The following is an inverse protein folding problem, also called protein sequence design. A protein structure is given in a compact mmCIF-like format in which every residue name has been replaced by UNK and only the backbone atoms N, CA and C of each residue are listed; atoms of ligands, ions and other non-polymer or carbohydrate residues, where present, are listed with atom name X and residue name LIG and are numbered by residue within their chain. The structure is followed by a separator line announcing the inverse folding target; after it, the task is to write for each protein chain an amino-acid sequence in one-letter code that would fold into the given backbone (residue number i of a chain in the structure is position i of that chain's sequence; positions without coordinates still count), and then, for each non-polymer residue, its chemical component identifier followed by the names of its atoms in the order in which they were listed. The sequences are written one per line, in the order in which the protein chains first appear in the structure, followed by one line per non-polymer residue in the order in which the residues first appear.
data_IF_763834031051
#
_entry.id   IF_763834031051
#
_cell.length_a   1.000
_cell.length_b   1.000
_cell.length_c   1.000
_cell.angle_alpha   90.00
_cell.angle_beta   90.00
_cell.angle_gamma   90.00
#
_symmetry.space_group_name_H-M   'P 1'
#
loop_
_entity.id
_entity.type
_entity.pdbx_description
1 polymer ?
#
# COMPACT_ATOMS: atom_id res chain seq x y z
N UNK A 1 22.03 4.54 -4.12
CA UNK A 1 20.59 4.16 -4.64
C UNK A 1 19.50 5.37 -3.75
N UNK A 2 18.49 5.58 -4.97
CA UNK A 2 17.86 6.54 -4.13
C UNK A 2 16.01 6.04 -2.87
N UNK A 3 15.99 7.17 -2.36
CA UNK A 3 14.89 6.44 -1.70
C UNK A 3 13.58 7.50 -2.00
N UNK A 4 12.50 7.45 -2.33
CA UNK A 4 11.26 8.23 -2.25
C UNK A 4 10.25 8.04 -1.08
N UNK A 5 9.68 8.60 -0.57
CA UNK A 5 9.09 8.40 0.85
C UNK A 5 7.88 9.68 0.43
N UNK A 6 6.77 8.73 -0.25
CA UNK A 6 5.31 9.54 0.08
C UNK A 6 4.87 9.96 1.62
N UNK A 7 4.19 10.95 1.71
CA UNK A 7 3.93 11.45 2.85
C UNK A 7 3.11 12.30 2.92
N UNK A 8 1.70 12.87 3.83
CA UNK A 8 1.27 13.33 3.94
C UNK A 8 0.54 13.15 5.52
N UNK A 9 0.70 13.91 6.46
CA UNK A 9 0.92 14.04 8.09
C UNK A 9 1.20 12.99 8.93
N UNK A 10 2.40 12.82 8.46
CA UNK A 10 3.36 11.68 8.91
C UNK A 10 4.17 11.81 10.28
N UNK A 11 4.24 13.11 11.05
CA UNK A 11 5.24 13.81 12.00
C UNK A 11 5.15 12.13 13.05
N UNK A 12 4.56 11.78 13.49
CA UNK A 12 4.57 10.41 14.08
C UNK A 12 5.29 9.09 13.69
N UNK A 13 5.82 9.39 12.26
CA UNK A 13 6.46 7.79 11.90
C UNK A 13 7.73 8.62 10.82
N UNK A 14 7.54 9.72 10.53
CA UNK A 14 8.73 9.79 9.91
C UNK A 14 9.74 10.21 10.56
N UNK A 15 10.43 10.56 11.80
CA UNK A 15 11.50 10.37 12.31
C UNK A 15 12.01 9.29 12.27
N UNK A 16 11.12 8.73 12.51
CA UNK A 16 11.42 6.70 12.72
C UNK A 16 12.10 6.50 11.83
N UNK A 17 11.21 6.15 10.35
CA UNK A 17 11.64 6.10 9.53
C UNK A 17 12.48 6.81 8.76
N UNK A 18 12.87 7.93 8.81
CA UNK A 18 14.41 8.04 7.84
C UNK A 18 15.08 7.97 8.63
N UNK A 19 15.12 7.68 10.35
CA UNK A 19 16.33 7.28 11.33
C UNK A 19 17.00 6.12 10.49
N UNK A 20 16.42 4.85 9.89
CA UNK A 20 16.28 3.54 9.40
C UNK A 20 16.93 3.83 7.68
N UNK A 21 16.96 4.54 7.20
CA UNK A 21 17.46 5.17 5.61
C UNK A 21 19.07 5.97 5.61
N UNK A 22 19.33 6.24 6.48
CA UNK A 22 20.77 7.08 6.94
C UNK A 22 21.94 6.00 5.13
N UNK A 23 21.73 5.59 5.27
CA UNK A 23 22.63 4.24 4.30
C UNK A 23 21.93 4.51 3.16
N UNK A 24 21.18 5.57 2.75
CA UNK A 24 20.68 5.46 1.32
C UNK A 24 21.60 6.78 0.63
N UNK A 25 21.47 6.68 -0.34
CA UNK A 25 22.81 8.04 -1.06
C UNK A 25 21.69 9.25 -1.32
N UNK A 26 20.92 9.05 -1.35
CA UNK A 26 19.74 10.65 -2.14
C UNK A 26 18.12 9.81 -0.93
N UNK A 27 17.41 10.75 -0.27
CA UNK A 27 16.47 10.63 -0.26
C UNK A 27 15.42 11.72 -0.44
N UNK A 28 13.88 11.28 -0.87
CA UNK A 28 13.24 12.66 -1.27
C UNK A 28 12.02 12.34 -0.45
N UNK A 29 11.16 12.89 0.39
CA UNK A 29 10.23 12.92 0.78
C UNK A 29 9.38 13.38 0.13
N UNK A 30 8.28 13.29 -0.72
CA UNK A 30 7.08 13.49 -1.49
C UNK A 30 5.76 14.00 -0.65
N UNK A 31 5.80 15.27 -0.09
CA UNK A 31 4.64 15.99 0.77
C UNK A 31 3.65 15.86 -0.08
N UNK A 32 2.36 15.58 0.09
CA UNK A 32 1.14 16.42 -0.03
C UNK A 32 0.47 17.36 0.58
N UNK A 33 1.11 18.61 0.87
CA UNK A 33 0.46 19.43 1.63
C UNK A 33 0.36 18.85 2.88
N UNK A 34 1.24 18.52 4.01
CA UNK A 34 0.94 18.14 5.24
C UNK A 34 0.87 19.87 5.94
N UNK A 35 -0.05 19.44 6.95
CA UNK A 35 -0.23 20.42 7.80
C UNK A 35 -0.02 20.16 9.25
N UNK A 36 0.59 19.23 9.57
CA UNK A 36 1.75 18.26 11.02
C UNK A 36 3.26 19.04 11.24
N UNK A 37 3.48 18.42 11.34
CA UNK A 37 5.50 18.25 11.88
C UNK A 37 6.16 17.98 11.12
N UNK A 38 5.36 16.83 9.64
CA UNK A 38 6.06 16.31 9.11
C UNK A 38 7.44 16.95 8.10
N UNK A 39 6.95 17.93 7.66
CA UNK A 39 7.88 19.10 7.09
C UNK A 39 9.05 19.06 7.52
N UNK A 40 8.84 19.75 9.00
CA UNK A 40 9.80 20.04 9.66
C UNK A 40 10.49 19.27 10.27
N UNK A 41 9.93 18.07 10.74
CA UNK A 41 10.90 17.09 11.00
C UNK A 41 11.88 16.53 9.60
N UNK A 42 11.55 16.49 8.48
CA UNK A 42 12.18 16.06 7.20
C UNK A 42 13.62 16.82 6.74
N UNK A 43 13.10 18.19 7.09
CA UNK A 43 14.42 19.48 6.68
C UNK A 43 15.08 19.33 7.92
N UNK A 44 14.82 18.89 9.12
CA UNK A 44 15.51 18.98 10.41
C UNK A 44 16.92 17.95 10.30
N UNK A 45 16.16 16.79 9.54
CA UNK A 45 17.22 15.58 9.27
C UNK A 45 17.68 15.95 8.00
N UNK A 46 18.12 16.80 7.03
CA UNK A 46 18.36 17.19 6.03
C UNK A 46 17.95 16.04 4.74
N UNK A 47 16.91 15.75 5.14
CA UNK A 47 16.15 15.01 3.56
C UNK A 47 15.64 16.53 2.64
N UNK A 48 15.76 15.95 1.61
CA UNK A 48 15.59 16.96 0.67
C UNK A 48 13.46 16.86 0.38
N UNK A 49 13.04 17.72 1.02
CA UNK A 49 11.50 18.01 0.70
C UNK A 49 11.34 18.46 -0.89
N UNK A 50 10.51 17.68 -1.44
CA UNK A 50 9.42 17.82 -2.60
C UNK A 50 8.31 18.09 -2.08
N UNK A 51 7.38 19.40 -2.41
CA UNK A 51 5.83 19.72 -2.22
C UNK A 51 5.02 18.64 -3.98
N UNK A 52 4.17 17.66 -3.54
CA UNK A 52 3.29 17.34 -4.49
C UNK A 52 2.16 18.44 -3.80
N UNK A 53 1.24 18.73 -5.48
CA UNK A 53 -0.29 19.68 -5.49
C UNK A 53 -1.13 18.06 -6.43
N UNK A 54 -2.18 17.49 -5.83
CA UNK A 54 -3.04 16.38 -6.82
C UNK A 54 -3.80 18.08 -7.26
N UNK A 55 -3.33 17.82 -8.81
CA UNK A 55 -4.59 18.73 -9.53
C UNK A 55 -6.29 17.79 -10.17
N UNK A 56 -6.40 16.28 -9.06
CA UNK A 56 -8.03 15.42 -9.46
C UNK A 56 -6.96 14.71 -10.44
N UNK A 57 -5.94 14.66 -11.54
CA UNK A 57 -5.69 13.95 -12.76
C UNK A 57 -4.47 13.19 -12.20
N UNK A 58 -4.27 12.30 -12.59
CA UNK A 58 -2.91 11.27 -13.15
C UNK A 58 -1.91 12.41 -13.75
N UNK A 59 -0.53 12.16 -13.19
CA UNK A 59 -0.40 11.18 -12.35
C UNK A 59 -0.52 11.72 -10.54
N UNK A 60 -0.56 10.55 -10.43
CA UNK A 60 -0.81 10.28 -8.72
C UNK A 60 0.26 10.75 -7.88
N UNK A 61 1.07 10.80 -6.50
CA UNK A 61 2.11 10.93 -5.84
C UNK A 61 3.52 10.45 -6.22
N UNK A 62 3.37 9.10 -6.59
CA UNK A 62 4.34 8.12 -6.50
C UNK A 62 5.04 8.34 -8.08
N UNK A 63 3.89 8.07 -9.13
CA UNK A 63 4.07 8.03 -10.02
C UNK A 63 5.03 9.24 -10.34
N UNK A 64 4.24 10.45 -10.18
CA UNK A 64 4.48 11.93 -10.20
C UNK A 64 6.39 11.73 -9.84
N UNK A 65 6.72 11.03 -8.60
CA UNK A 65 7.95 11.14 -8.26
C UNK A 65 8.78 10.58 -9.15
N UNK A 66 8.38 9.48 -9.66
CA UNK A 66 9.16 8.90 -10.24
C UNK A 66 9.42 9.17 -11.78
N UNK A 67 8.76 10.60 -12.21
CA UNK A 67 8.53 10.88 -13.60
C UNK A 67 9.17 12.68 -13.35
N UNK A 68 9.76 12.56 -12.33
CA UNK A 68 9.92 14.55 -12.14
C UNK A 68 11.48 14.72 -10.71
N UNK A 69 10.86 13.67 -10.09
CA UNK A 69 12.56 13.42 -9.64
C UNK A 69 13.94 13.39 -10.15
N UNK A 70 14.58 14.39 -9.72
CA UNK A 70 15.78 14.18 -10.35
C UNK A 70 17.13 13.28 -9.53
N UNK A 71 16.85 11.71 -9.78
CA UNK A 71 17.24 10.48 -9.49
C UNK A 71 18.86 10.62 -9.61
N UNK A 72 19.76 10.61 -8.65
CA UNK A 72 21.48 10.47 -9.44
C UNK A 72 21.46 8.90 -9.32
N UNK A 73 20.59 7.93 -9.18
CA UNK A 73 20.76 6.69 -9.23
C UNK A 73 19.91 6.10 -9.72
N UNK A 74 20.53 4.81 -10.24
CA UNK A 74 19.29 4.06 -11.34
C UNK A 74 18.42 3.77 -10.47
N UNK A 75 18.44 2.71 -9.09
CA UNK A 75 17.86 2.14 -8.01
C UNK A 75 16.64 2.84 -7.99
N UNK A 76 15.49 2.78 -7.49
CA UNK A 76 14.75 3.38 -6.32
C UNK A 76 13.85 2.48 -5.58
N UNK A 77 14.16 2.49 -3.94
CA UNK A 77 13.53 2.28 -3.68
C UNK A 77 12.51 2.90 -2.82
N UNK A 78 11.11 2.43 -2.62
CA UNK A 78 9.56 3.11 -2.39
C UNK A 78 9.40 2.48 -1.08
N UNK A 79 9.23 3.72 0.01
CA UNK A 79 9.08 3.77 1.42
C UNK A 79 8.11 4.21 1.89
N UNK A 80 6.82 3.70 2.28
CA UNK A 80 6.48 4.63 2.78
C UNK A 80 6.42 4.89 4.50
N UNK A 81 5.93 6.17 4.82
CA UNK A 81 6.10 6.55 6.35
C UNK A 81 6.58 5.64 7.22
N UNK A 82 5.32 5.30 7.39
CA UNK A 82 5.10 3.88 8.28
C UNK A 82 5.76 3.00 8.15
N UNK A 83 6.97 2.74 7.09
CA UNK A 83 7.43 1.47 7.20
C UNK A 83 9.34 1.49 7.67
N UNK A 84 10.13 0.96 8.36
CA UNK A 84 10.85 0.45 8.56
C UNK A 84 11.95 -0.11 7.69
N UNK A 85 13.17 0.02 6.86
CA UNK A 85 13.85 -1.06 6.58
C UNK A 85 14.52 -1.50 7.98
N UNK A 86 14.94 -2.89 8.48
CA UNK A 86 15.80 -3.19 8.95
C UNK A 86 17.31 -3.31 8.41
N UNK A 87 18.23 -3.12 9.53
CA UNK A 87 20.00 -3.31 8.90
C UNK A 87 19.90 -4.45 7.74
N UNK A 88 19.51 -5.38 8.15
CA UNK A 88 19.74 -7.00 7.27
C UNK A 88 19.38 -6.66 6.22
N UNK A 89 17.85 -5.96 5.64
CA UNK A 89 17.21 -5.78 4.43
C UNK A 89 18.54 -4.54 4.01
N UNK A 90 18.45 -3.88 4.29
CA UNK A 90 19.85 -2.36 3.73
C UNK A 90 20.83 -3.10 3.08
N UNK A 91 21.63 -4.52 3.68
CA UNK A 91 22.32 -5.55 3.62
C UNK A 91 22.27 -5.72 2.23
N UNK A 92 21.12 -6.71 2.46
CA UNK A 92 20.92 -7.48 1.14
C UNK A 92 20.62 -6.79 0.08
N UNK A 93 19.75 -5.04 0.16
CA UNK A 93 19.77 -4.26 -0.66
C UNK A 93 21.08 -3.96 -1.43
N UNK A 94 21.82 -3.96 -0.46
CA UNK A 94 23.38 -3.63 -0.49
C UNK A 94 23.60 -4.52 -1.57
N UNK A 95 23.88 -5.57 -1.22
CA UNK A 95 24.46 -7.31 -2.29
C UNK A 95 24.17 -6.98 -3.63
N UNK A 96 22.48 -7.11 -3.63
CA UNK A 96 21.44 -7.80 -4.96
C UNK A 96 22.11 -6.49 -5.85
N UNK A 97 22.68 -5.02 -5.29
CA UNK A 97 22.52 -4.10 -6.28
C UNK A 97 23.83 -4.05 -7.12
N UNK A 98 24.83 -4.77 -6.13
CA UNK A 98 26.14 -4.94 -6.99
C UNK A 98 26.24 -6.01 -7.64
N UNK A 99 24.99 -6.62 -8.01
CA UNK A 99 24.93 -7.99 -8.43
C UNK A 99 24.04 -7.54 -9.81
N UNK A 100 25.44 -8.09 -10.91
CA UNK A 100 24.45 -7.88 -12.69
C UNK A 100 23.86 -8.63 -13.47
N UNK A 101 22.96 -9.32 -12.11
CA UNK A 101 21.96 -10.21 -12.48
C UNK A 101 20.70 -10.28 -13.82
N UNK A 102 20.89 -8.82 -14.08
CA UNK A 102 19.66 -8.95 -15.10
C UNK A 102 18.27 -8.56 -14.47
N UNK A 103 18.23 -8.22 -13.27
CA UNK A 103 17.16 -7.79 -12.90
C UNK A 103 16.57 -6.65 -12.47
N UNK A 104 15.53 -5.69 -13.15
CA UNK A 104 15.17 -4.82 -12.89
C UNK A 104 14.19 -4.08 -11.62
N UNK A 105 13.78 -5.45 -10.65
CA UNK A 105 13.23 -4.57 -9.37
C UNK A 105 12.81 -6.38 -8.66
N UNK A 106 12.84 -6.06 -7.15
CA UNK A 106 12.91 -7.00 -6.45
C UNK A 106 11.22 -6.76 -5.51
N UNK A 107 10.76 -7.60 -5.07
CA UNK A 107 9.81 -7.50 -4.06
C UNK A 107 10.53 -8.10 -2.62
N UNK A 108 9.94 -7.08 -1.92
CA UNK A 108 10.14 -6.86 -0.66
C UNK A 108 8.63 -7.75 0.17
N UNK A 109 9.37 -8.32 1.15
CA UNK A 109 7.84 -8.95 1.99
C UNK A 109 8.10 -7.88 2.93
N UNK A 110 6.65 -7.90 4.15
CA UNK A 110 6.14 -7.05 5.02
C UNK A 110 5.65 -7.24 6.18
N UNK A 111 6.53 -7.48 7.68
CA UNK A 111 5.94 -7.80 8.36
C UNK A 111 5.23 -6.99 9.40
N UNK A 112 3.63 -6.82 8.85
CA UNK A 112 2.69 -6.14 9.98
C UNK A 112 2.96 -5.80 11.24
N UNK A 113 2.91 -4.80 11.81
CA UNK A 113 2.23 -4.89 13.14
C UNK A 113 1.23 -4.04 13.51
N UNK A 114 0.44 -4.42 14.20
CA UNK A 114 -0.87 -4.11 15.14
C UNK A 114 -0.72 -4.29 16.06
N UNK A 115 -1.02 -3.26 17.28
CA UNK A 115 -1.16 -3.67 18.92
C UNK A 115 -0.19 -3.95 19.57
N UNK A 116 0.98 -3.80 18.74
CA UNK A 116 3.09 -4.04 19.06
C UNK A 116 3.34 -5.39 18.76
N UNK A 117 2.45 -6.28 18.21
CA UNK A 117 2.48 -7.67 18.06
C UNK A 117 2.95 -7.55 15.96
N UNK A 118 3.94 -8.61 15.75
CA UNK A 118 3.59 -8.57 14.86
C UNK A 118 2.51 -9.78 14.08
N UNK A 119 1.67 -9.29 13.30
CA UNK A 119 0.75 -10.65 13.00
C UNK A 119 1.10 -11.12 11.89
N UNK A 120 1.73 -12.98 12.23
CA UNK A 120 1.69 -13.99 11.38
C UNK A 120 1.06 -14.38 10.17
N UNK A 121 -0.32 -14.59 10.90
CA UNK A 121 -1.46 -15.64 10.52
C UNK A 121 -2.42 -13.94 10.22
N UNK A 122 -3.79 -14.56 10.36
CA UNK A 122 -4.90 -13.63 9.69
C UNK A 122 -4.51 -13.25 8.22
N UNK A 123 -3.98 -13.90 7.62
CA UNK A 123 -3.49 -13.59 5.99
C UNK A 123 -2.95 -12.47 5.64
N UNK A 124 -1.96 -11.84 6.24
CA UNK A 124 -1.21 -10.64 6.13
C UNK A 124 0.21 -10.56 5.76
N UNK A 125 0.70 -12.38 5.88
CA UNK A 125 2.00 -12.64 5.77
C UNK A 125 1.78 -13.94 5.56
N UNK A 126 2.89 -14.26 4.09
CA UNK A 126 4.19 -13.35 3.49
C UNK A 126 2.85 -12.08 2.85
N UNK A 127 3.43 -10.73 2.85
CA UNK A 127 2.82 -9.81 1.82
C UNK A 127 3.73 -8.96 0.55
N UNK A 128 4.58 -9.47 -0.55
CA UNK A 128 5.47 -9.31 -1.21
C UNK A 128 4.67 -7.97 -2.37
N UNK A 129 5.56 -7.04 -1.73
CA UNK A 129 5.18 -5.57 -2.86
C UNK A 129 6.22 -5.65 -3.40
N UNK A 130 6.37 -5.29 -4.72
CA UNK A 130 7.42 -4.50 -5.47
C UNK A 130 7.94 -3.01 -5.22
N UNK A 131 8.95 -2.81 -4.04
CA UNK A 131 9.34 -1.67 -3.72
C UNK A 131 10.66 -1.41 -3.78
N UNK A 132 11.65 -1.76 -4.81
CA UNK A 132 12.89 -2.13 -5.28
C UNK A 132 13.01 -1.89 -6.57
N UNK A 133 13.27 -1.22 -7.65
CA UNK A 133 13.06 -1.20 -8.86
C UNK A 133 13.83 -0.05 -9.68
N UNK A 134 14.13 -0.14 -10.49
CA UNK A 134 14.57 0.67 -11.63
C UNK A 134 13.95 1.72 -12.37
N UNK A 135 14.23 3.00 -11.61
CA UNK A 135 13.31 3.90 -12.16
C UNK A 135 12.43 3.89 -13.37
N UNK A 136 13.33 3.96 -13.90
CA UNK A 136 12.98 3.85 -15.83
C UNK A 136 11.97 2.42 -16.13
N UNK A 137 12.36 1.58 -15.29
CA UNK A 137 11.59 0.40 -15.74
C UNK A 137 9.78 0.30 -14.75
N UNK A 138 9.82 0.64 -13.76
CA UNK A 138 9.18 0.46 -12.83
C UNK A 138 7.70 1.74 -12.93
N UNK A 139 6.52 1.55 -12.67
CA UNK A 139 5.71 2.40 -12.62
C UNK A 139 4.40 1.85 -11.91
N UNK A 140 3.79 3.06 -10.95
CA UNK A 140 2.28 2.37 -10.46
C UNK A 140 1.46 2.27 -11.40
N UNK A 141 0.17 1.08 -11.77
CA UNK A 141 -0.80 1.28 -12.18
C UNK A 141 -1.39 2.56 -12.24
N UNK A 142 -2.39 3.16 -13.32
CA UNK A 142 -3.70 3.71 -13.43
C UNK A 142 -4.52 3.50 -12.91
N UNK A 143 -4.91 3.64 -11.91
CA UNK A 143 -5.95 3.61 -11.41
C UNK A 143 -6.98 4.81 -11.00
N UNK A 144 -8.03 5.01 -11.78
CA UNK A 144 -8.90 6.36 -11.47
C UNK A 144 -9.95 5.66 -10.98
N UNK A 145 -10.18 6.34 -9.17
CA UNK A 145 -11.00 6.26 -8.77
C UNK A 145 -11.88 7.33 -8.43
N UNK A 146 -13.07 7.74 -8.15
CA UNK A 146 -13.57 9.08 -8.14
C UNK A 146 -13.57 9.30 -6.75
N UNK A 147 -13.19 9.99 -6.12
CA UNK A 147 -13.48 10.72 -4.51
C UNK A 147 -11.68 10.11 -3.70
N UNK A 148 -10.90 8.88 -4.54
CA UNK A 148 -9.56 8.94 -3.99
C UNK A 148 -8.74 10.07 -3.58
N UNK A 149 -9.25 10.68 -4.25
CA UNK A 149 -8.04 11.78 -4.06
C UNK A 149 -6.16 11.43 -4.85
N UNK A 150 -5.16 12.02 -3.97
CA UNK A 150 -4.11 11.23 -4.27
C UNK A 150 -3.52 9.88 -3.74
N UNK A 151 -4.14 9.56 -2.91
CA UNK A 151 -3.63 7.91 -2.10
C UNK A 151 -4.00 6.90 -3.08
N UNK A 152 -2.65 6.26 -2.73
CA UNK A 152 -2.54 4.67 -4.09
C UNK A 152 -2.28 3.66 -3.46
N UNK A 153 -3.54 3.58 -2.75
CA UNK A 153 -4.09 2.22 -1.44
C UNK A 153 -4.10 0.80 -2.45
N UNK A 154 -4.64 0.74 -3.73
CA UNK A 154 -4.47 -0.54 -4.37
C UNK A 154 -3.86 -0.45 -6.05
N UNK A 155 -2.80 0.24 -5.70
CA UNK A 155 -1.78 0.20 -6.89
C UNK A 155 -0.74 -0.49 -6.82
N UNK A 156 -0.41 -0.85 -7.93
CA UNK A 156 0.71 -1.79 -7.70
C UNK A 156 1.43 -1.59 -8.56
N UNK A 157 2.89 -1.60 -8.41
CA UNK A 157 3.76 -1.05 -9.33
C UNK A 157 4.23 -2.32 -10.80
N UNK A 158 3.59 -2.02 -11.62
CA UNK A 158 3.99 -2.55 -12.95
C UNK A 158 5.49 -2.62 -13.71
N UNK A 159 6.33 -3.35 -13.77
CA UNK A 159 7.71 -3.73 -14.33
C UNK A 159 7.73 -3.78 -15.63
N UNK A 160 8.73 -3.28 -16.05
CA UNK A 160 8.96 -3.81 -17.35
C UNK A 160 10.44 -4.85 -17.66
N UNK A 161 10.25 -5.99 -17.29
CA UNK A 161 11.35 -7.18 -16.92
C UNK A 161 11.34 -8.04 -16.03
N UNK A 162 12.35 -8.40 -15.88
CA UNK A 162 12.49 -9.27 -14.56
C UNK A 162 12.57 -8.83 -13.29
N UNK A 163 11.81 -9.39 -12.24
CA UNK A 163 11.72 -9.21 -10.91
C UNK A 163 12.69 -10.17 -10.09
N UNK A 164 13.20 -9.89 -9.06
CA UNK A 164 13.80 -11.23 -8.08
C UNK A 164 12.83 -10.69 -6.44
N UNK A 165 12.89 -11.70 -5.44
CA UNK A 165 12.36 -11.52 -4.63
C UNK A 165 13.67 -10.96 -3.28
N UNK A 166 13.59 -10.76 -2.54
CA UNK A 166 14.43 -10.39 -1.02
C UNK A 166 13.97 -11.12 -0.43
N UNK A 167 14.80 -11.70 0.65
CA UNK A 167 14.26 -13.01 2.05
C UNK A 167 14.14 -11.89 3.01
N UNK A 168 14.83 -10.32 3.43
CA UNK A 168 14.59 -10.08 4.54
C UNK A 168 13.16 -8.87 4.33
N UNK A 169 12.68 -8.70 5.30
CA UNK A 169 11.47 -8.18 5.63
C UNK A 169 11.53 -6.63 6.00
N UNK A 170 10.54 -5.64 5.61
CA UNK A 170 10.37 -4.73 5.85
C UNK A 170 9.58 -4.65 7.01
N UNK A 171 9.61 -3.51 7.80
CA UNK A 171 8.42 -3.74 9.50
C UNK A 171 8.28 -2.71 9.07
N UNK A 172 6.63 -2.63 8.71
CA UNK A 172 5.21 -1.79 8.58
C UNK A 172 4.41 -1.65 10.36
N UNK A 173 4.29 -0.49 10.34
CA UNK A 173 2.98 -0.21 11.66
C UNK A 173 2.21 1.22 11.06
N UNK A 174 1.35 0.48 9.91
CA UNK A 174 0.44 1.34 9.73
C UNK A 174 -0.80 1.66 10.49
N UNK A 175 -0.83 1.87 11.89
CA UNK A 175 -1.77 1.83 12.63
C UNK A 175 -1.04 1.97 14.48
N UNK A 176 -1.14 3.34 14.75
CA UNK A 176 -0.64 3.59 16.00
C UNK A 176 -1.74 3.05 17.11
N UNK A 177 -2.90 3.42 16.57
CA UNK A 177 -3.90 2.99 17.48
C UNK A 177 -5.05 2.46 16.43
N UNK A 178 -6.35 2.16 17.44
CA UNK A 178 -7.45 1.58 16.83
C UNK A 178 -8.45 3.14 15.99
N UNK A 179 -8.38 3.66 16.65
CA UNK A 179 -8.62 5.15 16.16
C UNK A 179 -8.48 5.45 14.82
N UNK A 180 -7.11 5.59 14.40
CA UNK A 180 -6.78 5.48 13.11
C UNK A 180 -6.80 4.49 12.69
N UNK A 181 -6.96 3.45 12.59
CA UNK A 181 -7.63 2.30 12.13
C UNK A 181 -8.70 2.52 11.31
N UNK A 182 -9.84 2.74 12.29
CA UNK A 182 -11.03 2.87 11.78
C UNK A 182 -11.25 4.03 10.89
N UNK A 183 -10.51 5.20 11.30
CA UNK A 183 -10.65 6.40 10.66
C UNK A 183 -10.48 6.17 9.08
N UNK A 184 -9.26 5.51 9.04
CA UNK A 184 -8.72 5.21 7.64
C UNK A 184 -9.27 4.42 7.02
N UNK A 185 -10.21 3.04 7.40
CA UNK A 185 -11.08 1.87 6.60
C UNK A 185 -12.55 2.65 6.58
N UNK A 186 -13.06 3.47 7.11
CA UNK A 186 -13.93 4.23 7.09
C UNK A 186 -14.18 4.65 5.66
N UNK A 187 -12.54 5.57 5.56
CA UNK A 187 -12.48 6.42 3.56
C UNK A 187 -12.58 5.07 3.26
N UNK A 188 -12.22 3.83 3.25
CA UNK A 188 -11.25 3.03 2.34
C UNK A 188 -12.75 2.30 2.18
N UNK A 189 -13.69 1.65 3.06
CA UNK A 189 -14.87 1.51 2.24
C UNK A 189 -15.46 2.53 1.66
N UNK A 190 -15.83 3.79 1.61
CA UNK A 190 -16.12 4.26 0.48
C UNK A 190 -15.75 4.38 -1.00
N UNK A 191 -14.61 3.89 -0.49
CA UNK A 191 -13.94 3.19 -2.33
C UNK A 191 -14.35 1.84 -2.31
N UNK A 192 -14.25 1.07 -1.62
CA UNK A 192 -14.84 -0.16 -1.83
C UNK A 192 -16.08 -0.60 -2.53
N UNK A 193 -17.01 0.65 -1.46
CA UNK A 193 -18.44 0.42 -2.28
C UNK A 193 -18.44 0.86 -3.31
N UNK A 194 -17.99 1.91 -3.46
CA UNK A 194 -18.45 2.97 -5.14
C UNK A 194 -17.45 1.74 -6.19
N UNK A 195 -16.26 1.16 -5.97
CA UNK A 195 -16.20 0.25 -7.08
C UNK A 195 -17.02 -1.34 -6.75
N UNK A 196 -17.51 -1.59 -5.86
CA UNK A 196 -18.76 -2.62 -6.00
C UNK A 196 -19.71 -2.06 -6.58
N UNK A 197 -20.23 -0.99 -6.33
CA UNK A 197 -21.04 0.00 -7.61
C UNK A 197 -20.52 -0.94 -9.44
N UNK A 198 -19.85 -0.35 -9.35
CA UNK A 198 -18.71 -0.05 -10.76
C UNK A 198 -18.83 -1.88 -11.15
N UNK A 199 -18.28 -2.56 -10.26
CA UNK A 199 -18.05 -4.13 -11.13
C UNK A 199 -19.63 -4.88 -11.04
N UNK A 200 -20.81 -4.57 -10.54
CA UNK A 200 -21.97 -4.58 -10.74
C UNK A 200 -22.95 -4.41 -11.50
N UNK A 201 -22.75 -3.06 -12.10
CA UNK A 201 -22.84 -1.89 -13.29
C UNK A 201 -21.58 -2.63 -14.77
N UNK A 202 -22.02 -3.34 -15.13
CA UNK A 202 -21.11 -3.65 -16.43
C UNK A 202 -20.63 -2.54 -16.75
N UNK A 203 -19.61 -2.67 -16.49
CA UNK A 203 -18.50 -1.18 -17.90
C UNK A 203 -18.17 -2.16 -18.90
N UNK A 204 -18.91 -2.02 -20.44
CA UNK A 204 -18.62 -2.34 -21.41
C UNK A 204 -17.46 -2.03 -21.85
N UNK A 205 -17.33 -0.84 -21.65
CA UNK A 205 -15.94 0.40 -22.19
C UNK A 205 -14.61 0.01 -20.96
N UNK A 206 -14.50 -0.50 -20.42
CA UNK A 206 -13.10 -0.97 -19.80
C UNK A 206 -12.43 -1.80 -20.30
N UNK A 207 -11.55 -1.18 -20.85
CA UNK A 207 -10.59 -1.77 -22.21
C UNK A 207 -9.50 -2.30 -21.09
N UNK A 208 -10.02 -3.42 -20.72
CA UNK A 208 -8.63 -4.61 -20.27
C UNK A 208 -7.58 -4.63 -20.96
N UNK A 209 -6.64 -3.74 -20.61
CA UNK A 209 -5.60 -3.75 -21.39
C UNK A 209 -4.83 -5.18 -20.41
N UNK A 210 -3.87 -5.74 -21.82
CA UNK A 210 -3.63 -7.08 -21.22
C UNK A 210 -3.24 -7.60 -19.88
N UNK A 211 -3.40 -7.89 -19.26
CA UNK A 211 -3.27 -8.66 -17.38
C UNK A 211 -3.59 -9.98 -17.15
N UNK A 212 -2.28 -10.53 -17.23
CA UNK A 212 -2.32 -11.97 -16.80
C UNK A 212 -3.33 -12.36 -16.41
N UNK A 213 -3.20 -13.75 -16.65
CA UNK A 213 -4.24 -14.68 -16.77
C UNK A 213 -4.97 -14.52 -14.91
N UNK A 214 -3.26 -14.74 -14.23
CA UNK A 214 -3.45 -14.64 -12.86
C UNK A 214 -4.56 -13.76 -12.27
N UNK A 215 -4.26 -12.25 -12.63
CA UNK A 215 -5.10 -11.26 -12.29
C UNK A 215 -6.26 -11.08 -13.00
N UNK A 216 -6.43 -12.04 -13.70
CA UNK A 216 -7.94 -11.82 -14.56
C UNK A 216 -8.57 -13.13 -13.57
N UNK A 217 -8.35 -14.04 -13.25
CA UNK A 217 -8.65 -15.18 -12.05
C UNK A 217 -8.76 -14.31 -10.62
N UNK A 218 -7.96 -13.64 -9.93
CA UNK A 218 -8.13 -13.13 -8.85
C UNK A 218 -9.69 -11.88 -8.81
N UNK A 219 -9.57 -11.25 -10.11
CA UNK A 219 -10.51 -10.19 -10.47
C UNK A 219 -11.84 -11.12 -10.24
N UNK A 220 -12.21 -12.28 -11.05
CA UNK A 220 -13.54 -13.18 -11.32
C UNK A 220 -13.68 -13.43 -9.63
N UNK A 221 -12.56 -14.09 -8.61
CA UNK A 221 -12.82 -14.51 -7.44
C UNK A 221 -13.53 -13.28 -6.22
N UNK A 222 -12.83 -12.45 -6.89
CA UNK A 222 -13.09 -10.72 -6.40
C UNK A 222 -14.83 -10.67 -6.13
N UNK A 223 -15.21 -10.58 -7.87
CA UNK A 223 -16.40 -10.08 -8.08
C UNK A 223 -17.45 -11.48 -7.29
N UNK A 224 -17.25 -12.53 -7.75
CA UNK A 224 -18.02 -13.76 -6.80
C UNK A 224 -18.31 -13.53 -5.49
N UNK A 225 -16.83 -13.10 -4.55
CA UNK A 225 -17.24 -12.85 -3.03
C UNK A 225 -17.58 -11.45 -2.62
N UNK A 226 -17.41 -10.30 -3.95
CA UNK A 226 -18.79 -8.90 -3.54
C UNK A 226 -20.29 -9.66 -3.53
N UNK A 227 -20.53 -10.81 -4.36
CA UNK A 227 -21.93 -11.07 -4.62
C UNK A 227 -22.15 -12.19 -3.37
N UNK A 228 -21.20 -12.22 -2.27
CA UNK A 228 -21.84 -13.48 -1.34
C UNK A 228 -22.54 -12.57 -0.24
N UNK A 229 -23.71 -12.97 0.01
CA UNK A 229 -24.46 -12.33 1.42
C UNK A 229 -23.57 -12.68 2.80
N UNK A 230 -23.65 -11.90 3.50
CA UNK A 230 -22.67 -12.10 5.09
C UNK A 230 -21.49 -12.11 4.89
N UNK A 231 -21.10 -11.66 3.76
CA UNK A 231 -19.42 -12.03 3.19
C UNK A 231 -18.52 -11.75 4.66
N UNK A 232 -18.88 -10.46 5.35
CA UNK A 232 -17.88 -9.88 6.46
C UNK A 232 -18.10 -11.16 7.09
N UNK A 233 -19.16 -12.33 7.92
CA UNK A 233 -19.22 -12.98 8.97
C UNK A 233 -18.23 -14.60 8.08
N UNK A 234 -18.01 -14.65 6.99
CA UNK A 234 -16.95 -15.65 5.98
C UNK A 234 -15.67 -14.75 6.02
N UNK A 235 -15.41 -13.58 5.84
CA UNK A 235 -14.09 -13.20 6.42
C UNK A 235 -13.65 -13.50 7.89
N UNK A 236 -14.29 -13.19 8.96
CA UNK A 236 -14.00 -13.06 10.01
C UNK A 236 -13.24 -14.84 10.49
N UNK A 237 -14.10 -15.56 9.77
CA UNK A 237 -13.74 -17.41 9.81
C UNK A 237 -12.24 -17.09 9.36
N UNK A 238 -12.42 -16.67 7.88
CA UNK A 238 -11.50 -17.14 6.82
C UNK A 238 -9.93 -16.72 7.79
N UNK A 239 -9.88 -15.25 8.05
CA UNK A 239 -8.75 -14.85 8.96
C UNK A 239 -8.29 -15.26 10.31
N UNK A 240 -9.48 -15.40 10.94
CA UNK A 240 -9.10 -15.98 12.61
C UNK A 240 -8.72 -17.72 12.16
N UNK A 241 -9.78 -18.51 11.74
CA UNK A 241 -10.00 -20.27 11.89
C UNK A 241 -9.04 -20.62 10.63
N UNK A 242 -9.25 -20.17 9.60
CA UNK A 242 -8.57 -20.35 8.26
C UNK A 242 -7.34 -20.12 8.02
N UNK A 243 -6.87 -18.76 8.49
CA UNK A 243 -5.71 -18.11 8.34
C UNK A 243 -4.90 -18.09 9.67
N UNK A 244 -5.40 -18.87 10.51
CA UNK A 244 -4.69 -19.39 11.85
C UNK A 244 -4.63 -17.91 12.48
N UNK A 245 -5.28 -16.85 13.01
CA UNK A 245 -5.30 -15.78 13.65
C UNK A 245 -5.14 -15.65 14.86
N UNK A 246 -5.82 -16.86 15.70
CA UNK A 246 -5.98 -16.96 16.74
C UNK A 246 -4.76 -17.30 17.57
N UNK A 247 -3.74 -17.72 16.40
CA UNK A 247 -2.34 -17.76 16.70
C UNK A 247 -1.37 -16.63 17.37
N UNK A 248 -2.04 -15.44 16.60
CA UNK A 248 -1.56 -14.24 16.99
C UNK A 248 -2.11 -13.52 18.44
N UNK A 249 -3.21 -14.51 19.01
CA UNK A 249 -3.34 -14.02 20.34
C UNK A 249 -4.72 -12.84 20.15
N UNK A 250 -4.83 -11.93 21.27
CA UNK A 250 -5.52 -10.62 21.22
C UNK A 250 -5.73 -9.78 20.03
N UNK A 251 -4.26 -9.46 19.88
CA UNK A 251 -4.18 -8.55 18.49
C UNK A 251 -4.49 -9.46 17.00
N UNK A 252 -4.59 -10.19 17.36
CA UNK A 252 -4.99 -11.27 15.98
C UNK A 252 -6.51 -11.40 15.92
N UNK A 253 -7.61 -11.98 16.90
CA UNK A 253 -8.60 -11.85 17.18
C UNK A 253 -9.56 -10.14 16.91
N UNK A 254 -9.12 -9.32 17.11
CA UNK A 254 -9.30 -7.71 17.38
C UNK A 254 -9.11 -7.53 15.93
N UNK A 255 -7.68 -7.84 15.67
CA UNK A 255 -7.64 -7.33 13.91
C UNK A 255 -8.98 -8.06 13.02
N UNK A 256 -9.15 -9.53 13.00
CA UNK A 256 -9.93 -10.24 12.45
C UNK A 256 -11.48 -9.77 12.73
N UNK A 257 -11.70 -9.67 13.28
CA UNK A 257 -13.18 -8.64 14.03
C UNK A 257 -13.08 -7.27 13.31
N UNK A 258 -12.05 -6.37 13.16
CA UNK A 258 -12.25 -4.99 12.41
C UNK A 258 -12.04 -5.64 10.77
N UNK A 259 -11.32 -6.48 10.30
CA UNK A 259 -11.22 -6.75 8.64
C UNK A 259 -12.99 -7.47 8.71
N UNK A 260 -13.65 -7.99 9.62
CA UNK A 260 -14.75 -8.38 9.07
C UNK A 260 -15.76 -7.03 9.00
N UNK A 261 -15.61 -5.94 10.40
CA UNK A 261 -16.31 -4.73 10.37
C UNK A 261 -16.10 -3.93 9.06
N UNK A 262 -14.97 -4.12 8.63
CA UNK A 262 -13.94 -3.33 7.05
C UNK A 262 -15.35 -4.10 6.12
N UNK A 263 -15.74 -5.30 5.71
CA UNK A 263 -15.83 -5.71 4.90
C UNK A 263 -17.77 -5.72 4.76
N UNK A 264 -18.37 -5.47 6.19
CA UNK A 264 -19.33 -4.94 6.49
C UNK A 264 -20.03 -3.63 6.17
N UNK A 265 -18.96 -2.68 6.52
CA UNK A 265 -19.09 -1.23 5.94
C UNK A 265 -19.07 -1.24 4.54
N UNK A 266 -18.20 -2.01 4.00
CA UNK A 266 -18.20 -1.63 2.69
C UNK A 266 -18.98 -2.23 1.86
N UNK A 267 -19.93 -2.89 2.38
CA UNK A 267 -21.16 -3.55 1.92
C UNK A 267 -22.47 -2.88 2.30
N UNK A 268 -22.33 -1.76 3.23
CA UNK A 268 -23.47 -1.33 4.01
C UNK A 268 -23.30 -0.26 3.47
N UNK A 269 -22.00 0.39 2.88
CA UNK A 269 -22.17 1.84 2.10
C UNK A 269 -22.63 1.41 0.70
N UNK A 270 -22.31 0.41 0.08
CA UNK A 270 -22.60 -0.11 -1.37
C UNK A 270 -24.11 -0.10 -1.52
N UNK A 271 -24.97 -0.69 -0.39
CA UNK A 271 -26.42 -0.65 -0.56
C UNK A 271 -27.15 0.43 -0.37
N UNK A 272 -26.84 1.65 0.59
CA UNK A 272 -26.79 2.63 0.90
C UNK A 272 -27.04 3.68 -0.32
N UNK A 273 -25.76 4.08 -1.30
CA UNK A 273 -25.79 4.60 -2.48
C UNK A 273 -26.38 3.91 -3.43
N UNK A 274 -26.70 2.66 -3.34
CA UNK A 274 -27.86 2.10 -4.54
C UNK A 274 -29.07 2.29 -4.28
N UNK A 275 -29.90 2.15 -3.05
CA UNK A 275 -31.15 2.79 -2.61
C UNK A 275 -31.08 4.70 -3.01
N UNK A 276 -29.73 5.29 -2.37
CA UNK A 276 -30.00 6.57 -2.68
C UNK A 276 -29.98 7.04 -4.62
N UNK A 277 -29.51 5.80 -5.24
CA UNK A 277 -30.01 6.12 -6.62
C UNK A 277 -31.36 5.42 -7.14
N UNK A 278 -32.29 5.11 -6.87
CA UNK A 278 -33.28 4.60 -7.07
C UNK A 278 -34.60 5.44 -6.56
N UNK A 279 -34.24 6.32 -5.45
CA UNK A 279 -35.21 7.43 -5.21
C UNK A 279 -34.37 8.70 -6.26
#
# INVERSE_FOLDING_TARGET
MSVVIPAKNEARNIRRCLGHLKWADEIFLVDSQSIDETLKVAQDMGVKVVQFYFNGTYPKKKNWALQNLPFRNEWVLIVDADELVPVELAEEISQVLQQHNGRKGYYINRRFFFLGRWLRHCGYYPSFNLRLFKHHWGRYEKMIARGAGDNEVHEHVVLDGRAGTLHEDMLHYAYPDITTWVEKHNRYSNWEAELEGRFRARDPNGKEQLIGRKLQIKRLLKRIYLGVPLRFIFRFFYAYVWKKGFLDGKPGFIFCVLLSFYDFLSWAKAYEQKMQREV
#
